data_IF_006895935554
#
_entry.id   IF_006895935554
#
_cell.length_a   1.000
_cell.length_b   1.000
_cell.length_c   1.000
_cell.angle_alpha   90.00
_cell.angle_beta   90.00
_cell.angle_gamma   90.00
#
_symmetry.space_group_name_H-M   'P 1'
#
loop_
_entity.id
_entity.type
_entity.pdbx_description
1 polymer ?
#
# COMPACT_ATOMS: atom_id res chain seq x y z
N UNK A 1 -5.81 -3.86 -20.74
CA UNK A 1 -5.29 -2.85 -20.47
C UNK A 1 -4.31 -3.08 -18.96
N UNK A 2 -3.26 -3.02 -18.20
CA UNK A 2 -2.73 -2.89 -17.30
C UNK A 2 -2.45 -1.07 -17.28
N UNK A 3 -2.55 -0.58 -16.30
CA UNK A 3 -1.94 0.79 -16.06
C UNK A 3 -1.35 0.61 -14.86
N UNK A 4 -0.07 1.55 -14.77
CA UNK A 4 0.82 0.84 -13.47
C UNK A 4 1.46 2.53 -13.37
N UNK A 5 0.93 3.09 -11.89
CA UNK A 5 1.39 4.51 -11.33
C UNK A 5 2.06 4.40 -10.36
N UNK A 6 3.43 4.90 -10.17
CA UNK A 6 4.09 4.91 -9.16
C UNK A 6 4.47 6.08 -8.92
N UNK A 7 4.93 6.50 -7.79
CA UNK A 7 5.14 7.92 -7.15
C UNK A 7 6.50 7.61 -5.98
N UNK A 8 7.02 8.06 -5.57
CA UNK A 8 8.16 8.27 -4.82
C UNK A 8 8.48 9.31 -4.00
N UNK A 9 8.35 9.46 -2.72
CA UNK A 9 8.92 10.80 -1.75
C UNK A 9 10.17 10.57 -0.97
N UNK A 10 10.80 10.85 -0.81
CA UNK A 10 12.19 10.83 0.14
C UNK A 10 12.20 11.95 0.72
N UNK A 11 12.14 11.95 2.30
CA UNK A 11 12.36 13.22 3.53
C UNK A 11 13.42 13.03 4.12
N UNK A 12 14.75 13.87 4.50
CA UNK A 12 15.37 14.04 5.30
C UNK A 12 15.39 14.77 6.52
N UNK A 13 15.03 14.54 7.67
CA UNK A 13 15.04 15.42 8.99
C UNK A 13 16.31 15.17 9.62
N UNK A 14 16.95 15.67 10.16
CA UNK A 14 17.85 15.31 11.48
C UNK A 14 18.64 14.10 11.44
N UNK A 15 19.25 13.19 10.50
CA UNK A 15 19.50 12.14 10.43
C UNK A 15 18.33 10.78 10.01
N UNK A 16 17.19 11.40 10.37
CA UNK A 16 16.18 10.73 10.33
C UNK A 16 15.45 10.27 8.53
N UNK A 17 15.59 9.51 7.46
CA UNK A 17 15.09 9.71 6.53
C UNK A 17 13.59 8.54 6.33
N UNK A 18 12.99 9.18 5.73
CA UNK A 18 11.77 8.31 5.58
C UNK A 18 11.37 8.39 3.48
N UNK A 19 11.22 7.21 3.20
CA UNK A 19 10.75 6.79 2.13
C UNK A 19 9.24 6.66 1.79
N UNK A 20 8.38 7.44 1.34
CA UNK A 20 7.38 7.07 0.68
C UNK A 20 7.07 6.15 -0.39
N UNK A 21 6.59 5.15 -0.86
CA UNK A 21 6.35 5.01 -2.43
C UNK A 21 5.15 4.24 -2.88
N UNK A 22 4.15 4.85 -3.26
CA UNK A 22 2.52 4.32 -3.81
C UNK A 22 2.99 3.88 -5.11
N UNK A 23 2.53 2.72 -5.07
CA UNK A 23 2.23 1.79 -6.20
C UNK A 23 0.67 1.40 -6.48
N UNK A 24 0.52 1.75 -7.79
CA UNK A 24 -1.07 1.93 -8.27
C UNK A 24 -0.91 1.08 -9.59
N UNK A 25 -1.67 -0.73 -9.52
CA UNK A 25 -2.36 -1.12 -10.63
C UNK A 25 -3.45 -1.43 -11.01
N UNK A 26 -3.83 -1.12 -11.98
CA UNK A 26 -5.19 -1.61 -12.35
C UNK A 26 -5.26 -2.66 -13.55
N UNK A 27 -6.39 -3.42 -13.21
CA UNK A 27 -6.52 -4.45 -14.52
C UNK A 27 -7.80 -5.23 -14.06
N UNK A 28 -8.70 -5.18 -15.20
CA UNK A 28 -9.87 -5.43 -15.33
C UNK A 28 -10.89 -5.37 -14.37
N UNK A 29 -11.06 -4.26 -13.93
CA UNK A 29 -12.13 -3.95 -12.67
C UNK A 29 -11.59 -3.98 -11.61
N UNK A 30 -10.30 -4.72 -11.38
CA UNK A 30 -9.51 -4.46 -9.88
C UNK A 30 -8.70 -3.56 -9.78
N UNK A 31 -8.21 -2.91 -8.60
CA UNK A 31 -7.40 -1.94 -7.97
C UNK A 31 -6.63 -2.23 -7.04
N UNK A 32 -5.36 -2.11 -7.35
CA UNK A 32 -4.72 -2.73 -6.26
C UNK A 32 -3.99 -1.28 -5.97
N UNK A 33 -3.71 -0.80 -4.89
CA UNK A 33 -2.77 0.45 -4.05
C UNK A 33 -1.98 -0.08 -3.35
N UNK A 34 -0.69 -0.15 -3.63
CA UNK A 34 0.60 -0.78 -2.39
C UNK A 34 1.29 0.58 -2.28
N UNK A 35 1.10 0.78 -0.64
CA UNK A 35 2.04 2.11 0.11
C UNK A 35 3.08 1.63 1.03
N UNK A 36 4.17 2.01 0.61
CA UNK A 36 5.29 1.39 1.37
C UNK A 36 5.92 2.75 1.96
N UNK A 37 6.24 2.32 3.27
CA UNK A 37 6.86 3.17 4.15
C UNK A 37 8.04 2.77 4.74
N UNK A 38 9.24 3.36 4.15
CA UNK A 38 10.59 2.90 5.05
C UNK A 38 11.32 3.83 5.56
N UNK A 39 10.79 3.74 7.06
CA UNK A 39 11.76 5.10 7.64
C UNK A 39 13.27 4.29 8.59
N UNK A 40 13.79 5.26 8.15
CA UNK A 40 15.52 5.04 8.93
C UNK A 40 16.06 6.02 9.84
N UNK A 41 16.29 5.29 11.27
CA UNK A 41 16.40 6.47 12.42
C UNK A 41 17.53 5.19 12.83
N UNK A 42 18.69 6.46 13.28
CA UNK A 42 19.83 6.16 13.79
C UNK A 42 20.57 4.67 13.51
N UNK A 43 20.59 4.17 12.17
CA UNK A 43 20.61 2.39 11.55
C UNK A 43 19.74 1.94 12.07
N UNK A 44 18.60 2.09 12.69
CA UNK A 44 17.39 1.06 12.50
C UNK A 44 15.93 1.28 11.00
N UNK A 45 15.79 0.28 10.42
CA UNK A 45 14.71 0.40 10.01
C UNK A 45 13.94 -0.45 9.61
N UNK A 46 12.46 0.80 9.56
CA UNK A 46 11.17 0.10 9.82
C UNK A 46 10.63 0.26 8.72
N UNK A 47 9.92 -0.87 8.24
CA UNK A 47 9.40 -1.23 6.66
C UNK A 47 7.76 -1.46 7.43
N UNK A 48 6.83 -0.05 6.59
CA UNK A 48 5.68 -0.84 6.89
C UNK A 48 4.69 -1.10 5.41
N UNK A 49 4.08 -1.59 4.79
CA UNK A 49 3.39 -1.73 4.17
C UNK A 49 2.01 -1.72 4.08
N UNK A 50 1.47 -1.32 3.65
CA UNK A 50 -0.20 -0.92 3.44
C UNK A 50 -0.56 -1.51 1.93
N UNK A 51 -1.51 -2.43 1.91
CA UNK A 51 -2.21 -2.89 0.29
C UNK A 51 -3.53 -2.67 0.54
N UNK A 52 -4.31 -1.90 0.02
CA UNK A 52 -5.53 -1.50 -0.62
C UNK A 52 -6.03 -2.58 -1.81
N UNK A 53 -6.52 -3.35 -1.61
CA UNK A 53 -7.13 -4.13 -3.02
C UNK A 53 -8.68 -4.05 -3.05
N UNK A 54 -9.43 -2.98 -4.08
CA UNK A 54 -10.60 -2.85 -4.56
C UNK A 54 -11.09 -4.22 -6.15
N UNK A 55 -12.02 -4.83 -5.77
CA UNK A 55 -12.48 -5.87 -7.23
C UNK A 55 -14.01 -5.43 -7.03
N UNK A 56 -14.41 -5.23 -8.41
CA UNK A 56 -15.29 -5.01 -9.23
C UNK A 56 -15.79 -5.73 -9.50
N UNK A 57 -17.04 -6.79 -9.31
CA UNK A 57 -17.63 -8.00 -9.70
C UNK A 57 -19.18 -7.81 -9.78
N UNK A 58 -19.83 -7.51 -10.84
CA UNK A 58 -21.21 -7.42 -11.32
C UNK A 58 -22.41 -6.78 -10.38
N UNK A 59 -21.16 -5.47 -10.06
CA UNK A 59 -21.98 -4.32 -9.72
C UNK A 59 -21.29 -3.96 -7.69
N UNK A 60 -20.91 -5.96 -7.44
CA UNK A 60 -20.35 -5.54 -6.03
C UNK A 60 -18.81 -5.30 -5.99
N UNK A 61 -18.87 -4.26 -5.11
CA UNK A 61 -17.39 -3.88 -4.62
C UNK A 61 -16.86 -4.55 -3.54
N UNK A 62 -15.78 -5.04 -3.53
CA UNK A 62 -15.03 -6.06 -2.83
C UNK A 62 -13.55 -5.17 -1.93
N UNK A 63 -13.47 -4.50 -1.08
CA UNK A 63 -12.27 -3.64 -0.65
C UNK A 63 -11.82 -4.32 0.56
N UNK A 64 -10.51 -4.66 0.14
CA UNK A 64 -9.41 -4.97 1.70
C UNK A 64 -8.32 -4.35 1.91
N UNK A 65 -7.94 -3.81 3.20
CA UNK A 65 -7.18 -2.94 3.81
C UNK A 65 -5.95 -4.30 4.36
N UNK A 66 -4.93 -4.54 3.95
CA UNK A 66 -3.82 -5.33 4.62
C UNK A 66 -2.45 -4.43 5.34
N UNK A 67 -1.99 -4.13 6.26
CA UNK A 67 -1.26 -4.15 6.66
C UNK A 67 -0.24 -5.14 7.14
N UNK A 68 1.51 -4.71 6.40
CA UNK A 68 2.54 -5.84 6.73
C UNK A 68 3.76 -4.94 7.48
N UNK A 69 3.94 -5.57 8.86
CA UNK A 69 4.87 -5.27 9.81
C UNK A 69 5.96 -6.39 9.50
N UNK A 70 7.17 -5.90 8.72
CA UNK A 70 8.16 -7.12 8.77
C UNK A 70 7.49 -8.83 8.31
N UNK A 71 7.63 -9.77 8.80
CA UNK A 71 6.97 -10.65 8.47
C UNK A 71 5.38 -10.96 8.91
N UNK A 72 4.43 -9.75 9.64
CA UNK A 72 3.32 -10.19 10.28
C UNK A 72 2.10 -9.55 9.31
N UNK A 73 1.53 -10.25 8.78
CA UNK A 73 0.24 -9.48 8.14
C UNK A 73 -1.09 -9.48 9.03
N UNK A 74 -1.47 -8.26 8.45
CA UNK A 74 -3.38 -8.12 9.18
C UNK A 74 -4.17 -7.41 8.71
N UNK A 75 -4.78 -7.99 8.55
CA UNK A 75 -6.31 -7.64 7.65
C UNK A 75 -6.72 -6.67 8.30
N UNK A 76 -6.60 -5.44 8.33
CA UNK A 76 -7.47 -3.75 9.10
C UNK A 76 -8.78 -3.83 8.59
N UNK A 77 -9.33 -4.49 7.62
CA UNK A 77 -10.59 -3.71 7.17
C UNK A 77 -10.85 -4.66 6.13
N UNK A 78 -12.15 -4.85 6.08
CA UNK A 78 -13.11 -5.40 4.54
C UNK A 78 -13.93 -5.29 4.81
N UNK A 79 -14.34 -4.52 3.59
CA UNK A 79 -15.90 -3.91 3.03
C UNK A 79 -16.52 -4.11 1.68
N UNK A 80 -17.83 -5.08 1.69
CA UNK A 80 -18.49 -5.18 0.45
C UNK A 80 -19.46 -4.35 0.47
N UNK A 81 -19.63 -4.01 -0.58
CA UNK A 81 -21.04 -3.22 -1.03
C UNK A 81 -21.43 -3.40 -2.57
N UNK A 82 -22.91 -3.94 -2.41
CA UNK A 82 -23.85 -4.66 -3.31
C UNK A 82 -24.81 -2.98 -3.97
#
# INVERSE_FOLDING_TARGET
MVVVVVDVDVVVVGGTVVVVDVDVVVVGGTVVVVDVDVVVVGGTVVVVVVVLVVVVVLGTVVEVVVVVLGIVVVVVDVVVVT
#
